data_IF_495355696514
#
_entry.id   IF_495355696514
#
_cell.length_a   1.000
_cell.length_b   1.000
_cell.length_c   1.000
_cell.angle_alpha   90.00
_cell.angle_beta   90.00
_cell.angle_gamma   90.00
#
_symmetry.space_group_name_H-M   'P 1'
#
loop_
_entity.id
_entity.type
_entity.pdbx_description
1 polymer ?
#
# COMPACT_ATOMS: atom_id res chain seq x y z
N UNK A 1 -1.60 17.93 1.03
CA UNK A 1 -1.80 17.04 0.21
C UNK A 1 -0.83 16.62 -0.30
N UNK A 2 -0.75 15.79 -0.53
CA UNK A 2 0.84 14.96 -1.14
C UNK A 2 0.29 14.41 -2.82
N UNK A 3 0.57 15.14 -3.56
CA UNK A 3 0.67 14.48 -4.73
C UNK A 3 1.07 13.12 -5.20
N UNK A 4 0.36 12.21 -4.62
CA UNK A 4 0.76 11.01 -4.60
C UNK A 4 0.34 9.91 -6.25
N UNK A 5 0.68 9.13 -6.44
CA UNK A 5 0.06 8.05 -7.33
C UNK A 5 -0.96 7.07 -6.70
N UNK A 6 -0.54 6.78 -5.40
CA UNK A 6 -1.31 5.67 -4.71
C UNK A 6 -3.22 6.14 -4.05
N UNK A 7 -3.88 5.84 -4.25
CA UNK A 7 -5.29 5.89 -3.55
C UNK A 7 -5.48 4.50 -2.40
N UNK A 8 -5.76 4.87 -0.99
CA UNK A 8 -5.65 4.04 -0.52
C UNK A 8 -6.98 3.67 0.53
N UNK A 9 -7.58 2.91 0.04
CA UNK A 9 -9.05 2.89 0.80
C UNK A 9 -9.09 2.11 1.78
N UNK A 10 -10.52 2.00 2.64
CA UNK A 10 -10.51 1.78 4.09
C UNK A 10 -10.46 -0.07 3.89
N UNK A 11 -11.02 -0.61 2.86
CA UNK A 11 -11.18 -2.30 2.70
C UNK A 11 -10.00 -2.94 2.22
N UNK A 12 -8.40 -1.97 2.51
CA UNK A 12 -7.68 -2.71 2.00
C UNK A 12 -6.94 -2.47 0.66
N UNK A 13 -8.46 -1.77 -0.16
CA UNK A 13 -8.08 -2.17 -1.67
C UNK A 13 -7.24 -0.98 -1.85
N UNK A 14 -5.57 -0.75 -2.73
CA UNK A 14 -5.18 0.42 -3.14
C UNK A 14 -5.23 0.63 -4.89
N UNK A 15 -5.42 1.34 -5.34
CA UNK A 15 -5.50 2.18 -6.30
C UNK A 15 -4.39 2.96 -6.97
N UNK A 16 -3.59 2.28 -7.80
CA UNK A 16 -2.75 2.78 -8.54
C UNK A 16 -2.40 3.96 -9.80
N UNK A 17 -2.32 4.82 -10.01
CA UNK A 17 -1.83 5.31 -10.89
C UNK A 17 -0.94 4.78 -11.28
N UNK A 18 -1.05 4.68 -13.06
CA UNK A 18 0.56 4.05 -13.71
C UNK A 18 0.76 5.38 -14.43
N UNK A 19 0.14 6.62 -14.76
CA UNK A 19 0.27 7.78 -15.32
C UNK A 19 1.48 8.75 -14.89
N UNK A 20 1.14 8.22 -13.57
CA UNK A 20 1.83 9.17 -12.38
C UNK A 20 3.67 8.63 -12.54
N UNK A 21 3.94 10.14 -12.71
CA UNK A 21 5.61 9.88 -12.41
C UNK A 21 5.94 8.84 -12.05
N UNK A 22 5.61 8.91 -10.54
CA UNK A 22 6.39 7.83 -9.20
C UNK A 22 5.22 6.35 -8.93
N UNK A 23 5.07 5.76 -10.51
CA UNK A 23 3.91 4.89 -10.25
C UNK A 23 4.71 3.49 -10.19
N UNK A 24 6.19 3.70 -11.08
CA UNK A 24 6.99 2.53 -11.11
C UNK A 24 7.55 2.56 -9.49
N UNK A 25 8.14 3.62 -8.96
CA UNK A 25 8.38 3.71 -7.31
C UNK A 25 7.72 3.11 -6.60
N UNK A 26 6.12 3.27 -6.46
CA UNK A 26 5.23 3.46 -5.63
C UNK A 26 4.44 1.81 -5.56
N UNK A 27 4.71 1.19 -7.26
CA UNK A 27 4.87 -0.16 -7.21
C UNK A 27 5.63 -1.28 -6.44
N UNK A 28 7.09 -0.83 -6.68
CA UNK A 28 7.79 -1.52 -6.16
C UNK A 28 7.92 -1.77 -4.77
N UNK A 29 7.28 -0.46 -3.77
CA UNK A 29 7.69 -0.23 -2.55
C UNK A 29 6.19 -0.93 -1.58
N UNK A 30 4.86 -1.23 -2.49
CA UNK A 30 4.20 -1.40 -2.17
C UNK A 30 3.73 -3.32 -2.61
N UNK A 31 4.78 -3.75 -3.38
CA UNK A 31 4.95 -5.33 -3.75
C UNK A 31 5.21 -6.30 -2.33
N UNK A 32 5.94 -5.30 -1.23
CA UNK A 32 6.36 -6.90 -0.11
C UNK A 32 4.88 -7.06 0.52
N UNK A 33 3.70 -6.75 0.68
CA UNK A 33 2.93 -6.54 1.66
C UNK A 33 1.47 -6.57 0.70
N UNK A 34 1.74 -6.07 -0.52
CA UNK A 34 -0.05 -6.20 -1.76
C UNK A 34 0.59 -6.81 -2.38
N UNK A 35 -0.77 -7.28 -3.13
CA UNK A 35 -1.17 -8.25 -4.46
C UNK A 35 -1.53 -7.65 -5.03
N UNK A 36 -1.28 -7.95 -6.36
CA UNK A 36 -1.81 -7.18 -7.84
C UNK A 36 -3.17 -7.72 -8.42
N UNK A 37 -4.66 -7.33 -8.23
CA UNK A 37 -5.97 -7.89 -8.43
C UNK A 37 -6.09 -8.00 -10.28
N UNK A 38 -5.69 -6.48 -10.37
CA UNK A 38 -5.71 -6.00 -11.76
C UNK A 38 -5.22 -5.13 -12.32
N UNK A 39 -4.73 -5.16 -13.35
CA UNK A 39 -3.97 -3.86 -14.08
C UNK A 39 -4.51 -3.53 -15.43
N UNK A 40 -5.39 -2.89 -15.68
CA UNK A 40 -6.05 -2.32 -16.87
C UNK A 40 -4.88 -0.69 -17.08
N UNK A 41 -5.14 -0.55 -18.48
CA UNK A 41 -4.43 0.61 -18.80
C UNK A 41 -3.60 1.68 -18.02
N UNK A 42 -4.45 2.52 -17.20
CA UNK A 42 -4.20 3.65 -15.98
C UNK A 42 -4.58 3.14 -14.65
N UNK A 43 -5.00 2.42 -14.10
CA UNK A 43 -5.41 2.16 -13.00
C UNK A 43 -4.75 0.43 -12.38
N UNK A 44 -4.06 0.76 -11.97
CA UNK A 44 -3.57 -1.06 -11.29
C UNK A 44 -4.54 -0.97 -9.94
N UNK A 45 -5.27 -1.97 -10.02
CA UNK A 45 -5.86 -2.20 -8.50
C UNK A 45 -4.57 -3.14 -7.84
N UNK A 46 -4.67 -3.38 -6.68
CA UNK A 46 -3.72 -3.95 -5.76
C UNK A 46 -5.08 -4.25 -4.17
N UNK A 47 -4.50 -5.81 -3.78
CA UNK A 47 -5.12 -5.95 -2.42
C UNK A 47 -3.65 -6.01 -0.84
N UNK A 48 -3.42 -5.16 -0.24
CA UNK A 48 -2.83 -5.30 0.92
C UNK A 48 -3.50 -6.64 1.71
N UNK A 49 -2.98 -7.95 1.61
CA UNK A 49 -3.15 -8.99 2.33
C UNK A 49 -2.53 -9.65 3.67
N UNK A 50 -2.78 -10.04 4.57
CA UNK A 50 -2.40 -10.19 5.68
C UNK A 50 -1.25 -11.05 5.40
N UNK A 51 -1.45 -11.97 4.78
CA UNK A 51 -0.22 -13.08 4.45
C UNK A 51 0.78 -12.29 3.35
N UNK A 52 0.56 -10.68 2.71
CA UNK A 52 1.43 -10.45 2.34
C UNK A 52 2.27 -9.34 3.09
N UNK A 53 0.95 -8.35 4.58
CA UNK A 53 1.73 -8.49 5.77
C UNK A 53 2.61 -9.06 6.71
N UNK A 54 2.41 -10.62 6.57
CA UNK A 54 3.41 -11.18 7.53
C UNK A 54 4.54 -11.85 6.40
N UNK A 55 4.45 -11.79 5.47
CA UNK A 55 5.43 -12.03 4.04
C UNK A 55 6.69 -11.01 4.49
N UNK A 56 6.49 -9.37 3.85
CA UNK A 56 6.89 -8.64 4.05
C UNK A 56 7.97 -8.12 5.87
N UNK A 57 7.43 -8.56 6.59
CA UNK A 57 7.55 -9.10 8.32
C UNK A 57 8.85 -9.95 8.05
N UNK A 58 8.59 -11.06 7.83
CA UNK A 58 9.77 -12.38 7.50
C UNK A 58 10.75 -11.63 6.19
N UNK A 59 10.58 -10.18 5.73
CA UNK A 59 11.37 -10.22 4.93
C UNK A 59 12.26 -8.76 5.20
N UNK A 60 12.12 -8.57 6.81
CA UNK A 60 12.70 -7.51 7.39
C UNK A 60 11.90 -5.82 7.55
N UNK A 61 10.88 -6.11 7.19
CA UNK A 61 9.63 -5.13 6.96
C UNK A 61 8.98 -4.61 8.70
N UNK A 62 9.17 -3.93 8.86
CA UNK A 62 8.21 -3.22 10.30
C UNK A 62 6.74 -2.76 9.80
N UNK A 63 5.66 -2.74 10.95
CA UNK A 63 5.05 -1.93 10.64
C UNK A 63 4.79 -0.26 10.28
N UNK A 64 5.57 0.31 10.70
CA UNK A 64 5.91 1.84 10.68
C UNK A 64 6.23 1.76 8.86
N UNK A 65 7.40 0.80 8.21
CA UNK A 65 7.64 1.22 6.77
C UNK A 65 6.25 0.63 6.23
N UNK A 66 5.80 -0.03 6.79
CA UNK A 66 4.68 0.08 5.43
C UNK A 66 3.43 0.46 5.84
N UNK A 67 3.31 1.56 6.77
CA UNK A 67 2.51 2.47 6.50
C UNK A 67 3.23 4.11 6.14
N UNK A 68 4.53 3.90 6.69
CA UNK A 68 5.52 5.34 5.65
C UNK A 68 5.30 4.87 4.40
N UNK A 69 5.23 3.99 3.86
CA UNK A 69 4.80 3.53 2.40
C UNK A 69 3.54 4.24 2.20
N UNK A 70 2.22 3.28 2.23
CA UNK A 70 1.39 4.18 2.28
C UNK A 70 1.20 5.78 2.31
N UNK A 71 1.57 6.24 3.32
CA UNK A 71 1.36 7.58 3.84
C UNK A 71 2.05 8.83 2.88
N UNK A 72 3.45 7.72 2.24
CA UNK A 72 4.47 8.65 1.42
C UNK A 72 3.86 8.84 0.19
N UNK A 73 3.16 7.97 -0.49
CA UNK A 73 2.62 7.46 -1.78
C UNK A 73 1.09 7.82 -2.17
N UNK A 74 0.54 8.16 -0.97
CA UNK A 74 -1.20 8.33 -0.82
C UNK A 74 -1.43 9.78 -1.48
N UNK A 75 -2.69 9.76 -2.49
CA UNK A 75 -2.80 11.59 -2.77
C UNK A 75 -3.54 12.04 -1.79
N UNK A 76 -4.51 11.23 -1.29
CA UNK A 76 -5.41 10.96 -0.01
C UNK A 76 -4.81 10.99 0.94
N UNK A 77 -5.59 11.11 2.43
CA UNK A 77 -5.46 11.09 3.59
C UNK A 77 -5.64 8.99 3.93
N UNK A 78 -4.76 8.55 4.23
CA UNK A 78 -4.72 7.10 4.38
C UNK A 78 -5.96 7.13 5.55
N UNK A 79 -6.81 6.37 5.57
CA UNK A 79 -7.68 6.04 6.58
C UNK A 79 -7.44 5.36 7.85
N UNK A 80 -7.80 5.90 8.67
CA UNK A 80 -6.80 5.81 10.55
C UNK A 80 -6.93 4.29 10.68
N UNK A 81 -8.20 3.65 10.50
CA UNK A 81 -8.87 2.38 10.59
C UNK A 81 -7.67 0.98 10.06
N UNK A 82 -7.42 1.98 8.70
CA UNK A 82 -6.47 0.76 7.90
C UNK A 82 -5.14 0.66 8.78
N UNK A 83 -4.52 2.15 9.13
CA UNK A 83 -3.31 1.98 9.71
C UNK A 83 -3.36 1.44 11.48
N UNK A 84 -4.32 0.97 12.00
CA UNK A 84 -4.84 0.27 13.30
C UNK A 84 -4.87 -1.51 13.09
N UNK A 85 -4.72 -1.57 11.75
CA UNK A 85 -5.43 -2.90 11.81
C UNK A 85 -3.66 -3.28 10.81
N UNK A 86 -3.14 -2.48 9.99
CA UNK A 86 -1.93 -2.78 9.71
C UNK A 86 -0.79 -3.13 11.21
N UNK A 87 -0.95 -2.39 11.85
CA UNK A 87 -0.13 -2.20 13.34
C UNK A 87 -0.54 -3.41 14.21
N UNK A 88 -1.89 -3.86 14.01
CA UNK A 88 -2.39 -4.76 15.11
C UNK A 88 -1.69 -6.33 14.68
N UNK A 89 -2.11 -6.33 12.78
CA UNK A 89 -1.65 -7.56 12.47
C UNK A 89 -0.08 -7.73 12.25
N UNK A 90 0.68 -6.74 12.25
CA UNK A 90 2.04 -6.82 12.04
C UNK A 90 2.70 -6.89 13.46
N UNK A 91 2.07 -6.74 14.16
CA UNK A 91 2.48 -6.66 15.48
C UNK A 91 2.54 -7.86 16.93
N UNK A 92 1.98 -8.70 16.22
CA UNK A 92 1.34 -10.40 16.58
C UNK A 92 2.70 -11.31 16.19
#
# INVERSE_FOLDING_TARGET
MSDGPLIVQSDKTLLLDIDHPLSTDCRRAIAPFAELEKSPEHIHTYRLTNLGLWNARAAGHDAEQVIDTLLKYSRYAVPHSLLLDIAETMGR
#
